data_IF_910664267309
#
_entry.id   IF_910664267309
#
_cell.length_a   1.000
_cell.length_b   1.000
_cell.length_c   1.000
_cell.angle_alpha   90.00
_cell.angle_beta   90.00
_cell.angle_gamma   90.00
#
_symmetry.space_group_name_H-M   'P 1'
#
loop_
_entity.id
_entity.type
_entity.pdbx_description
1 polymer ?
#
# COMPACT_ATOMS: atom_id res chain seq x y z
N UNK A 1 2.47 -13.95 12.25
CA UNK A 1 2.94 -12.92 10.84
C UNK A 1 1.75 -11.67 10.93
N UNK A 2 0.72 -11.76 11.01
CA UNK A 2 -0.50 -10.15 11.05
C UNK A 2 -0.03 -9.56 11.86
N UNK A 3 0.63 -9.43 12.85
CA UNK A 3 1.14 -8.32 13.97
C UNK A 3 2.57 -7.67 13.41
N UNK A 4 3.25 -8.31 12.58
CA UNK A 4 3.96 -7.87 12.06
C UNK A 4 4.46 -6.74 10.51
N UNK A 5 2.85 -6.94 10.29
CA UNK A 5 2.48 -6.24 8.87
C UNK A 5 1.43 -5.33 9.21
N UNK A 6 0.92 -5.36 10.68
CA UNK A 6 -0.44 -4.24 10.83
C UNK A 6 0.48 -2.60 10.98
N UNK A 7 -0.17 -1.73 10.32
CA UNK A 7 0.37 -0.34 10.12
C UNK A 7 -0.38 0.37 10.60
N UNK A 8 0.59 1.10 11.32
CA UNK A 8 -0.26 2.07 12.96
C UNK A 8 -0.96 2.89 11.94
N UNK A 9 -1.72 3.93 12.50
CA UNK A 9 -2.60 4.73 11.26
C UNK A 9 -2.01 5.62 11.27
N UNK A 10 -0.98 6.49 12.16
CA UNK A 10 -0.11 7.31 12.32
C UNK A 10 1.30 7.01 10.96
N UNK A 11 1.00 6.26 10.73
CA UNK A 11 2.13 5.93 9.52
C UNK A 11 1.36 5.80 7.97
N UNK A 12 -0.15 5.71 8.47
CA UNK A 12 -0.52 5.40 6.55
C UNK A 12 -0.27 6.66 5.68
N UNK A 13 -0.36 8.00 5.96
CA UNK A 13 0.58 8.96 5.39
C UNK A 13 1.80 8.51 4.53
N UNK A 14 2.66 8.54 5.89
CA UNK A 14 4.20 8.25 5.04
C UNK A 14 3.83 6.78 4.24
N UNK A 15 3.67 5.38 4.34
CA UNK A 15 3.10 4.82 3.75
C UNK A 15 2.57 5.01 2.23
N UNK A 16 0.84 5.32 2.00
CA UNK A 16 0.97 5.82 0.89
C UNK A 16 1.94 7.10 0.35
N UNK A 17 2.01 7.98 0.75
CA UNK A 17 3.45 8.53 -0.05
C UNK A 17 4.65 7.49 -0.68
N UNK A 18 4.89 6.96 -0.05
CA UNK A 18 6.04 6.26 -0.42
C UNK A 18 5.51 5.15 -1.61
N UNK A 19 4.40 4.57 -1.47
CA UNK A 19 3.06 3.69 -2.39
C UNK A 19 3.18 4.86 -3.60
N UNK A 20 2.66 5.81 -3.54
CA UNK A 20 2.21 6.88 -5.11
C UNK A 20 3.90 7.40 -5.29
N UNK A 21 4.86 7.35 -4.66
CA UNK A 21 6.38 7.49 -5.32
C UNK A 21 7.15 6.76 -6.21
N UNK A 22 6.34 5.35 -6.38
CA UNK A 22 6.60 4.12 -7.21
C UNK A 22 5.97 5.08 -8.77
N UNK A 23 6.84 4.27 -10.08
CA UNK A 23 6.62 4.78 -10.67
C UNK A 23 5.09 4.60 -11.63
N UNK A 24 4.33 3.55 -11.05
CA UNK A 24 3.35 3.32 -11.70
C UNK A 24 2.26 3.35 -10.73
N UNK A 25 2.29 4.33 -10.07
CA UNK A 25 1.12 3.92 -8.66
C UNK A 25 0.69 5.11 -8.85
N UNK A 26 -0.58 5.74 -9.33
CA UNK A 26 -0.79 7.38 -8.84
C UNK A 26 -1.88 7.58 -7.87
N UNK A 27 -2.71 6.90 -7.02
CA UNK A 27 -2.81 6.34 -5.66
C UNK A 27 -2.52 5.41 -4.96
N UNK A 28 -2.67 5.10 -3.57
CA UNK A 28 -3.17 4.35 -2.93
C UNK A 28 -3.58 4.39 -1.05
N UNK A 29 -4.16 3.42 -0.90
CA UNK A 29 -5.09 3.47 0.09
C UNK A 29 -4.82 2.33 1.39
N UNK A 30 -4.38 2.30 2.32
CA UNK A 30 -4.16 1.28 3.40
C UNK A 30 -5.97 1.25 3.90
N UNK A 31 -5.91 -0.38 4.36
CA UNK A 31 -6.36 -0.69 5.16
C UNK A 31 -6.41 -1.66 6.08
N UNK A 32 -6.00 -1.30 7.20
CA UNK A 32 -5.39 -1.87 8.69
C UNK A 32 -6.30 -2.24 9.65
N UNK A 33 -6.85 -3.35 10.11
CA UNK A 33 -7.50 -3.94 10.62
C UNK A 33 -6.71 -5.16 11.53
N UNK A 34 -7.83 -4.99 12.76
CA UNK A 34 -7.51 -6.63 13.42
C UNK A 34 -7.53 -8.14 12.69
N UNK A 35 -8.06 -7.69 11.57
CA UNK A 35 -8.80 -8.95 11.16
C UNK A 35 -7.70 -9.35 9.51
N UNK A 36 -7.66 -8.11 9.02
CA UNK A 36 -6.58 -8.20 7.66
C UNK A 36 -6.16 -6.96 7.44
N UNK A 37 -5.30 -6.82 6.32
CA UNK A 37 -4.13 -5.97 5.81
C UNK A 37 -4.50 -6.10 4.80
N UNK A 38 -5.34 -4.93 3.46
CA UNK A 38 -5.11 -4.46 2.21
C UNK A 38 -4.98 -2.90 2.01
N UNK A 39 -3.90 -3.30 0.49
CA UNK A 39 -3.92 -2.64 0.36
C UNK A 39 -4.01 -1.97 -1.62
N UNK A 40 -4.68 -0.64 -1.44
CA UNK A 40 -5.70 -0.75 -2.79
C UNK A 40 -4.32 0.19 -3.28
N UNK A 41 -4.86 0.20 -4.72
CA UNK A 41 -3.85 0.81 -5.68
C UNK A 41 -4.28 1.42 -7.29
N UNK A 42 -4.20 2.20 -7.57
CA UNK A 42 -4.88 2.94 -8.69
C UNK A 42 -3.49 3.09 -9.50
N UNK A 43 -3.35 2.11 -10.90
CA UNK A 43 -2.40 2.04 -11.47
C UNK A 43 -2.20 1.81 -12.86
N UNK A 44 -1.57 2.94 -13.63
CA UNK A 44 -1.16 3.17 -14.87
C UNK A 44 -1.32 1.56 -15.77
N UNK A 45 -0.75 0.59 -14.89
CA UNK A 45 -0.28 -1.16 -15.05
C UNK A 45 -0.46 -1.89 -14.62
N UNK A 46 -1.54 -2.65 -14.48
CA UNK A 46 -1.33 -4.02 -13.63
C UNK A 46 -0.14 -4.24 -13.39
N UNK A 47 -0.11 -5.00 -13.78
CA UNK A 47 1.38 -5.94 -14.30
C UNK A 47 2.85 -5.04 -13.99
N UNK A 48 2.69 -3.99 -14.15
CA UNK A 48 4.26 -3.16 -13.43
C UNK A 48 3.76 -2.65 -11.97
N UNK A 49 2.46 -2.44 -11.57
CA UNK A 49 2.10 -2.59 -10.24
C UNK A 49 2.40 -3.37 -9.15
N UNK A 50 2.09 -4.40 -9.90
CA UNK A 50 2.36 -5.73 -8.79
C UNK A 50 3.86 -6.05 -8.43
N UNK A 51 4.35 -6.24 -9.43
CA UNK A 51 5.81 -5.69 -9.20
C UNK A 51 6.71 -5.00 -8.10
N UNK A 52 5.78 -3.66 -8.30
CA UNK A 52 6.50 -2.65 -7.94
C UNK A 52 6.92 -3.09 -5.53
N UNK A 53 5.32 -3.62 -5.99
CA UNK A 53 4.53 -3.78 -4.15
C UNK A 53 5.01 -5.27 -3.78
N UNK A 54 5.28 -5.92 -4.47
CA UNK A 54 5.84 -7.53 -3.87
C UNK A 54 7.47 -7.28 -3.34
#
# INVERSE_FOLDING_TARGET
MREKLAIPEAQWPQVIQQLCALNHIEEAAVLSTCNRIEIYLVALSQHRAVREVT
#
